data_IF_705274778259
#
_entry.id   IF_705274778259
#
_cell.length_a   1.000
_cell.length_b   1.000
_cell.length_c   1.000
_cell.angle_alpha   90.00
_cell.angle_beta   90.00
_cell.angle_gamma   90.00
#
_symmetry.space_group_name_H-M   'P 1'
#
loop_
_entity.id
_entity.type
_entity.pdbx_description
1 polymer ?
#
# COMPACT_ATOMS: atom_id res chain seq x y z
N UNK A 1 -12.45 -2.49 -13.35
CA UNK A 1 -11.60 -2.41 -11.77
C UNK A 1 -11.50 -1.09 -10.97
N UNK A 2 -11.15 -1.32 -9.92
CA UNK A 2 -10.86 0.41 -9.10
C UNK A 2 -9.95 0.54 -9.01
N UNK A 3 -9.46 1.62 -9.61
CA UNK A 3 -8.43 2.39 -9.53
C UNK A 3 -8.27 3.54 -8.33
N UNK A 4 -9.14 3.41 -7.23
CA UNK A 4 -8.99 3.79 -6.38
C UNK A 4 -7.95 3.25 -5.53
N UNK A 5 -7.33 4.44 -4.72
CA UNK A 5 -6.11 3.84 -3.77
C UNK A 5 -6.89 4.28 -2.86
N UNK A 6 -6.71 3.75 -1.56
CA UNK A 6 -6.67 3.88 -0.24
C UNK A 6 -5.85 4.19 0.89
N UNK A 7 -5.49 5.00 1.59
CA UNK A 7 -4.08 5.43 1.78
C UNK A 7 -4.99 5.95 3.57
N UNK A 8 -4.35 5.52 4.35
CA UNK A 8 -5.18 5.76 5.79
C UNK A 8 -3.54 6.02 6.92
N UNK A 9 -3.43 5.99 8.32
CA UNK A 9 -2.29 6.00 8.91
C UNK A 9 -2.97 4.91 10.07
N UNK A 10 -1.83 4.23 10.61
CA UNK A 10 -2.16 3.80 11.75
C UNK A 10 -2.15 3.99 12.91
N UNK A 11 -1.72 5.28 12.86
CA UNK A 11 -2.06 5.68 14.37
C UNK A 11 -2.68 7.76 13.85
N UNK A 12 -2.99 8.64 14.68
CA UNK A 12 -2.90 9.43 14.92
C UNK A 12 -1.94 10.63 15.40
N UNK A 13 -0.52 9.93 14.49
CA UNK A 13 0.09 10.96 14.47
C UNK A 13 0.68 12.00 13.28
N UNK A 14 1.32 13.18 13.52
CA UNK A 14 1.09 14.09 12.70
C UNK A 14 1.88 14.02 11.37
N UNK A 15 3.48 12.88 11.94
CA UNK A 15 4.32 12.33 10.94
C UNK A 15 3.63 12.04 9.78
N UNK A 16 2.91 10.36 10.02
CA UNK A 16 2.02 9.62 9.29
C UNK A 16 1.14 10.79 8.76
N UNK A 17 0.56 11.53 9.01
CA UNK A 17 -0.75 11.69 8.72
C UNK A 17 -0.05 12.61 7.42
N UNK A 18 1.04 13.72 7.75
CA UNK A 18 1.79 14.46 6.87
C UNK A 18 2.21 13.81 5.63
N UNK A 19 2.82 12.19 6.00
CA UNK A 19 3.45 11.56 4.46
C UNK A 19 1.93 11.33 3.90
N UNK A 20 0.80 10.54 4.62
CA UNK A 20 -0.14 9.84 3.55
C UNK A 20 -0.80 11.33 3.09
N UNK A 21 -0.65 12.28 3.02
CA UNK A 21 -1.91 13.14 2.74
C UNK A 21 -0.44 14.37 1.31
N UNK A 22 0.49 13.79 1.54
CA UNK A 22 1.43 14.64 0.49
C UNK A 22 1.18 13.32 -0.42
N UNK A 23 1.23 12.26 -0.25
CA UNK A 23 1.40 11.15 -1.38
C UNK A 23 0.23 11.11 -1.91
N UNK A 24 -1.20 11.55 -1.04
CA UNK A 24 -2.55 11.72 -1.85
C UNK A 24 -2.46 13.02 -2.87
N UNK A 25 -1.80 13.77 -2.45
CA UNK A 25 -1.79 15.01 -3.11
C UNK A 25 -0.89 14.76 -4.71
N UNK A 26 0.01 14.05 -4.57
CA UNK A 26 0.86 13.89 -5.29
C UNK A 26 0.13 12.41 -6.54
N UNK A 27 -0.49 11.81 -5.72
CA UNK A 27 -1.75 10.92 -6.44
C UNK A 27 -2.49 11.42 -7.69
N UNK A 28 -3.17 12.41 -6.97
CA UNK A 28 -4.06 13.29 -7.27
C UNK A 28 -3.76 14.01 -8.20
N UNK A 29 -2.90 14.72 -8.45
CA UNK A 29 -2.12 15.32 -9.33
C UNK A 29 -2.01 14.53 -10.50
N UNK A 30 -1.31 13.42 -10.65
CA UNK A 30 -1.17 12.32 -11.61
C UNK A 30 -2.67 11.79 -12.24
N UNK A 31 -3.84 12.33 -11.91
CA UNK A 31 -5.03 11.49 -12.27
C UNK A 31 -5.32 10.31 -11.24
N UNK A 32 -4.69 9.98 -9.99
CA UNK A 32 -5.44 8.92 -9.39
C UNK A 32 -6.39 9.25 -8.66
N UNK A 33 -7.74 8.58 -8.34
CA UNK A 33 -8.54 8.77 -7.37
C UNK A 33 -8.15 8.16 -5.93
N UNK A 34 -7.91 9.00 -4.95
CA UNK A 34 -7.67 8.84 -3.55
C UNK A 34 -8.32 8.71 -2.93
N UNK A 35 -8.92 7.63 -1.81
CA UNK A 35 -9.74 7.97 -0.56
C UNK A 35 -8.23 7.87 0.39
N UNK A 36 -8.68 8.95 1.31
CA UNK A 36 -7.76 9.16 2.61
C UNK A 36 -8.52 8.80 3.82
N UNK A 37 -8.11 8.28 5.19
CA UNK A 37 -8.86 8.12 5.90
C UNK A 37 -7.97 8.09 7.47
N UNK A 38 -8.17 8.66 8.42
CA UNK A 38 -7.57 8.48 9.41
C UNK A 38 -7.99 6.98 10.11
N UNK A 39 -6.97 6.70 11.22
CA UNK A 39 -6.88 5.29 11.55
C UNK A 39 -8.48 5.21 12.79
N UNK A 40 -9.12 6.10 12.78
CA UNK A 40 -9.97 5.97 13.91
C UNK A 40 -11.10 5.99 12.66
N UNK A 41 -11.00 6.83 12.04
CA UNK A 41 -12.85 6.43 11.06
C UNK A 41 -12.41 5.01 10.31
N UNK A 42 -11.53 4.56 10.42
CA UNK A 42 -11.54 2.78 9.55
C UNK A 42 -12.74 2.09 10.66
N UNK A 43 -13.05 2.33 11.52
CA UNK A 43 -13.96 2.02 12.49
C UNK A 43 -14.84 2.15 12.58
N UNK A 44 -16.04 3.14 11.98
CA UNK A 44 -16.93 4.02 11.91
C UNK A 44 -17.43 4.08 10.29
N UNK A 45 -16.56 3.81 9.50
CA UNK A 45 -17.10 4.10 7.85
C UNK A 45 -17.11 2.44 7.22
N UNK A 46 -16.42 1.68 7.32
CA UNK A 46 -15.73 0.44 6.63
C UNK A 46 -17.56 -0.40 5.70
N UNK A 47 -18.39 0.33 6.60
CA UNK A 47 -19.47 -0.24 6.07
C UNK A 47 -20.55 -0.14 4.48
N UNK A 48 -19.13 0.53 4.11
CA UNK A 48 -19.65 0.92 2.62
C UNK A 48 -18.78 0.00 1.96
N UNK A 49 -19.13 -0.71 1.00
CA UNK A 49 -18.43 -1.82 -0.02
C UNK A 49 -17.85 -1.45 -1.18
N UNK A 50 -17.05 -0.29 -0.83
CA UNK A 50 -16.16 -0.23 -2.16
C UNK A 50 -14.74 -0.83 -1.99
N UNK A 51 -14.19 -1.55 -2.88
CA UNK A 51 -13.12 -2.43 -2.81
C UNK A 51 -12.06 -1.55 -3.85
N UNK A 52 -11.21 -1.51 -3.22
CA UNK A 52 -9.83 -0.61 -3.56
C UNK A 52 -8.87 -1.45 -4.67
N UNK A 53 -8.18 -0.73 -5.53
CA UNK A 53 -6.86 -1.12 -6.36
C UNK A 53 -5.86 -1.75 -5.14
N UNK A 54 -5.50 -0.69 -4.71
CA UNK A 54 -4.24 -0.80 -3.70
C UNK A 54 -4.77 -0.43 -2.29
N UNK A 55 -4.77 -0.69 -0.51
CA UNK A 55 -4.76 0.05 0.27
C UNK A 55 -3.59 0.01 1.08
N UNK A 56 -3.08 1.25 1.88
CA UNK A 56 -1.65 1.58 2.35
C UNK A 56 -2.29 1.96 3.94
N UNK A 57 -1.39 1.28 4.57
CA UNK A 57 -1.42 2.38 6.28
C UNK A 57 -0.18 2.67 6.22
N UNK A 58 0.17 3.85 6.56
CA UNK A 58 1.53 4.04 7.18
C UNK A 58 1.71 4.31 8.80
N UNK A 59 2.74 4.07 8.79
CA UNK A 59 3.34 4.17 10.50
C UNK A 59 4.55 4.42 10.19
N UNK A 60 5.21 4.58 11.68
CA UNK A 60 6.67 5.06 12.20
C UNK A 60 6.96 3.72 13.28
N UNK A 61 8.31 3.11 13.33
CA UNK A 61 8.77 2.69 14.16
C UNK A 61 9.27 3.54 15.65
N UNK A 62 8.78 2.83 16.61
CA UNK A 62 8.65 4.08 18.10
C UNK A 62 9.76 2.74 19.25
N UNK A 63 10.21 1.74 18.32
CA UNK A 63 11.14 0.88 19.72
C UNK A 63 12.64 1.53 19.96
N UNK A 64 13.17 2.84 19.03
CA UNK A 64 14.40 3.24 19.02
C UNK A 64 15.53 2.74 18.46
N UNK A 65 15.20 1.81 17.74
CA UNK A 65 16.16 0.77 16.89
C UNK A 65 16.11 1.36 15.24
N UNK A 66 17.12 2.07 14.86
CA UNK A 66 16.90 2.29 13.40
C UNK A 66 16.16 1.28 12.31
N UNK A 67 15.78 1.89 11.31
CA UNK A 67 14.97 0.95 10.35
C UNK A 67 13.62 1.66 9.95
N UNK A 68 12.93 0.96 8.73
CA UNK A 68 12.06 0.84 8.24
C UNK A 68 11.77 -0.67 8.05
N UNK A 69 9.66 -0.80 7.47
CA UNK A 69 9.49 -2.11 7.05
C UNK A 69 8.26 -1.95 6.22
N UNK A 70 8.10 -3.35 5.75
CA UNK A 70 6.75 -3.55 5.50
C UNK A 70 6.27 -4.62 5.27
N UNK A 71 4.76 -4.55 5.88
CA UNK A 71 4.03 -5.53 6.26
C UNK A 71 2.75 -5.69 5.75
N UNK A 72 2.55 -7.24 5.01
CA UNK A 72 1.37 -7.43 3.93
C UNK A 72 0.83 -8.78 4.54
N UNK A 73 -0.31 -8.51 3.91
CA UNK A 73 -1.26 -9.84 3.72
C UNK A 73 -0.83 -11.02 3.27
N UNK A 74 -0.41 -12.07 3.94
CA UNK A 74 0.44 -13.48 3.11
C UNK A 74 -1.09 -13.92 2.09
N UNK A 75 -1.87 -13.72 1.98
CA UNK A 75 -3.06 -14.09 0.91
C UNK A 75 -3.25 -12.84 0.05
N UNK A 76 -1.78 -11.92 -0.02
CA UNK A 76 -2.01 -10.91 -1.27
C UNK A 76 -1.02 -11.75 -2.19
N UNK A 77 -2.19 -11.07 -3.63
CA UNK A 77 -1.82 -11.66 -4.75
C UNK A 77 -1.04 -11.55 -5.32
N UNK A 78 -0.24 -11.94 -6.47
CA UNK A 78 1.29 -11.99 -6.72
C UNK A 78 1.94 -10.82 -7.11
N UNK A 79 0.49 -9.46 -8.07
CA UNK A 79 0.71 -8.06 -8.07
C UNK A 79 1.04 -7.12 -6.44
N UNK A 80 0.86 -8.13 -5.56
CA UNK A 80 1.04 -7.40 -4.40
C UNK A 80 2.68 -7.71 -3.59
N UNK A 81 2.55 -8.88 -4.39
CA UNK A 81 4.04 -9.41 -3.67
C UNK A 81 5.16 -8.74 -4.32
N UNK A 82 4.68 -8.53 -6.17
CA UNK A 82 5.95 -7.80 -6.56
C UNK A 82 5.79 -6.48 -6.09
N UNK A 83 4.52 -5.69 -6.22
CA UNK A 83 4.98 -4.04 -5.21
C UNK A 83 5.05 -4.23 -4.39
N UNK A 84 5.26 -5.08 -3.24
CA UNK A 84 5.96 -5.37 -2.04
C UNK A 84 7.70 -4.98 -2.20
N UNK A 85 8.05 -6.03 -3.10
CA UNK A 85 9.56 -6.46 -3.68
C UNK A 85 9.96 -4.96 -3.95
N UNK A 86 9.52 -4.70 -5.34
CA UNK A 86 10.18 -3.69 -5.50
C UNK A 86 10.04 -2.35 -5.21
N UNK A 87 8.92 -2.08 -4.05
CA UNK A 87 8.74 -1.14 -3.05
C UNK A 87 9.47 -0.68 -2.11
N UNK A 88 9.76 -2.13 -1.89
CA UNK A 88 11.56 -2.52 -0.56
C UNK A 88 12.37 -2.07 -1.22
N UNK A 89 13.06 -2.71 -2.26
CA UNK A 89 14.25 -2.20 -3.05
C UNK A 89 14.18 -1.06 -3.20
N UNK A 90 13.52 -0.29 -3.91
CA UNK A 90 13.87 0.91 -4.74
C UNK A 90 13.38 2.19 -3.00
N UNK A 91 12.75 1.23 -2.07
CA UNK A 91 12.89 2.69 -0.65
C UNK A 91 14.22 2.57 -0.28
N UNK A 92 14.61 1.54 -0.05
CA UNK A 92 16.32 0.73 0.64
C UNK A 92 17.46 1.58 -0.37
N UNK A 93 17.69 1.73 -1.97
CA UNK A 93 18.32 2.27 -2.31
C UNK A 93 18.14 3.63 -2.25
N UNK A 94 16.68 4.42 -2.16
CA UNK A 94 16.59 5.62 -1.89
C UNK A 94 17.37 6.30 -0.24
N UNK A 95 16.83 5.22 0.52
CA UNK A 95 17.18 5.97 1.61
C UNK A 95 18.49 5.05 2.33
N UNK A 96 19.45 4.98 1.86
CA UNK A 96 20.68 3.93 1.78
C UNK A 96 21.62 4.01 3.63
N UNK A 97 20.48 5.16 4.37
CA UNK A 97 21.11 5.51 5.26
C UNK A 97 20.42 4.79 6.55
N UNK A 98 18.91 4.68 6.30
CA UNK A 98 17.84 3.87 7.01
C UNK A 98 17.84 2.37 6.58
N UNK A 99 18.40 1.52 7.70
CA UNK A 99 18.43 0.29 7.74
C UNK A 99 17.00 -0.40 7.08
N UNK A 100 16.77 -1.49 5.82
CA UNK A 100 15.93 -1.92 5.92
C UNK A 100 15.59 -3.11 6.67
N UNK A 101 14.82 -3.34 7.57
CA UNK A 101 14.25 -4.14 8.97
C UNK A 101 13.79 -5.87 8.62
N UNK A 102 12.28 -5.35 7.94
CA UNK A 102 11.42 -6.39 7.75
C UNK A 102 10.43 -6.59 6.56
N UNK A 103 10.42 -7.29 5.64
CA UNK A 103 9.58 -7.15 5.01
C UNK A 103 8.72 -8.67 4.95
N UNK A 104 7.55 -8.80 6.18
CA UNK A 104 6.87 -9.70 6.94
C UNK A 104 5.57 -9.89 6.03
N UNK A 105 5.45 -11.22 5.91
CA UNK A 105 4.24 -11.49 5.73
C UNK A 105 3.05 -12.16 6.86
N UNK A 106 2.09 -11.41 6.99
CA UNK A 106 1.24 -12.04 8.32
C UNK A 106 -0.37 -12.47 8.11
N UNK A 107 -0.91 -13.32 8.94
CA UNK A 107 -2.48 -13.83 8.55
C UNK A 107 -3.07 -12.55 9.03
N UNK A 108 -4.26 -13.04 8.48
CA UNK A 108 -5.62 -12.32 8.14
C UNK A 108 -6.00 -11.90 10.05
N UNK A 109 -5.80 -13.47 10.86
CA UNK A 109 -5.89 -13.20 12.24
C UNK A 109 -4.98 -12.87 13.03
N UNK A 110 -3.73 -12.01 12.63
CA UNK A 110 -2.95 -11.64 13.28
C UNK A 110 -3.79 -10.51 13.83
N UNK A 111 -3.82 -10.55 15.55
CA UNK A 111 -4.37 -9.40 16.27
C UNK A 111 -4.29 -8.10 16.25
N UNK A 112 -2.57 -7.90 15.72
CA UNK A 112 -1.85 -6.79 15.60
C UNK A 112 -2.37 -5.72 14.55
N UNK A 113 -2.88 -6.41 13.12
CA UNK A 113 -3.01 -6.17 11.89
C UNK A 113 -4.57 -6.60 11.39
N UNK A 114 -5.25 -7.48 12.32
CA UNK A 114 -6.36 -8.07 12.07
C UNK A 114 -7.17 -6.94 11.24
N UNK A 115 -7.39 -5.84 11.60
CA UNK A 115 -8.45 -4.88 11.27
C UNK A 115 -8.38 -4.54 10.16
N UNK A 116 -7.01 -4.00 9.94
CA UNK A 116 -7.00 -3.53 8.29
C UNK A 116 -7.41 -4.50 7.75
N UNK A 117 -6.60 -5.31 7.80
CA UNK A 117 -6.32 -6.57 6.62
C UNK A 117 -7.71 -6.76 6.09
N UNK A 118 -8.53 -7.67 7.34
CA UNK A 118 -9.74 -8.13 7.46
C UNK A 118 -10.78 -7.11 6.61
N UNK A 119 -11.03 -5.99 7.43
CA UNK A 119 -11.69 -4.62 7.05
C UNK A 119 -11.89 -3.92 6.01
N UNK A 120 -10.90 -3.93 5.25
CA UNK A 120 -10.12 -3.07 3.87
C UNK A 120 -10.29 -4.07 2.78
N UNK A 121 -11.41 -4.00 1.95
CA UNK A 121 -11.26 -4.63 0.45
C UNK A 121 -10.65 -4.24 -0.28
N UNK A 122 -9.28 -4.47 -0.63
CA UNK A 122 -8.09 -4.49 -1.83
C UNK A 122 -7.34 -5.26 -2.73
N UNK A 123 -7.27 -5.25 -3.52
CA UNK A 123 -6.55 -6.76 -4.11
C UNK A 123 -4.88 -6.44 -3.52
N UNK A 124 -4.51 -5.43 -3.22
CA UNK A 124 -3.11 -5.07 -2.33
C UNK A 124 -3.23 -4.68 -1.16
N UNK A 125 -3.26 -5.19 -0.25
CA UNK A 125 -3.12 -4.35 1.37
C UNK A 125 -1.72 -4.22 2.02
N UNK A 126 -1.07 -3.29 2.10
CA UNK A 126 -0.02 -3.20 3.03
C UNK A 126 0.11 -2.19 3.96
N UNK A 127 1.04 -2.56 5.11
CA UNK A 127 1.25 -1.43 6.18
C UNK A 127 2.60 -1.19 5.79
N UNK A 128 3.21 -0.12 5.72
CA UNK A 128 4.46 0.79 5.73
C UNK A 128 4.90 1.57 6.84
N UNK A 129 5.79 1.16 7.37
CA UNK A 129 6.71 1.74 8.58
C UNK A 129 7.95 2.40 8.10
N UNK A 130 8.11 3.58 7.89
CA UNK A 130 8.74 4.85 6.88
C UNK A 130 10.40 4.87 7.56
N UNK A 131 10.40 5.11 9.07
CA UNK A 131 11.10 5.19 9.73
C UNK A 131 11.20 4.78 10.97
N UNK A 132 11.86 4.74 11.67
CA UNK A 132 12.17 4.94 12.94
C UNK A 132 11.85 6.58 14.01
N UNK A 133 10.80 7.08 14.27
CA UNK A 133 10.49 8.46 14.23
C UNK A 133 11.48 8.94 15.90
N UNK A 134 11.68 7.84 16.81
CA UNK A 134 12.07 8.36 18.18
C UNK A 134 14.08 8.02 17.95
N UNK A 135 14.52 7.66 16.73
CA UNK A 135 16.21 7.58 16.44
C UNK A 135 16.32 8.85 15.32
N UNK A 136 16.61 10.19 16.07
CA UNK A 136 16.88 11.00 15.72
C UNK A 136 18.14 11.05 14.09
N UNK A 137 18.96 9.50 14.07
CA UNK A 137 19.57 9.37 12.80
C UNK A 137 18.80 9.27 11.34
N UNK A 138 17.45 8.56 12.08
CA UNK A 138 16.65 7.87 11.10
C UNK A 138 15.38 9.06 10.57
N UNK A 139 15.50 9.89 11.57
CA UNK A 139 14.06 10.83 11.94
C UNK A 139 14.82 11.92 10.47
N UNK A 140 16.28 12.23 10.75
CA UNK A 140 16.45 13.20 9.91
C UNK A 140 16.81 13.14 8.67
N UNK A 141 17.81 11.79 8.23
CA UNK A 141 17.91 11.20 6.95
C UNK A 141 16.02 11.00 6.16
N UNK A 142 15.22 10.80 6.61
CA UNK A 142 13.87 10.49 6.58
C UNK A 142 13.63 11.67 5.84
N UNK A 143 13.39 12.98 6.47
CA UNK A 143 13.16 14.39 6.60
C UNK A 143 14.09 14.95 5.20
N UNK A 144 15.34 14.18 4.86
CA UNK A 144 16.28 15.24 3.75
C UNK A 144 15.02 14.46 2.65
N UNK A 145 15.20 13.29 2.35
CA UNK A 145 14.73 12.08 1.07
C UNK A 145 13.14 12.48 1.44
N UNK A 146 12.19 13.19 2.20
CA UNK A 146 10.59 12.76 2.29
C UNK A 146 10.41 13.24 0.81
N UNK A 147 10.71 14.23 0.14
CA UNK A 147 9.87 14.41 -1.69
C UNK A 147 9.89 13.39 -1.97
N UNK A 148 11.20 12.87 -2.31
CA UNK A 148 11.56 11.58 -3.61
C UNK A 148 10.87 10.30 -2.62
N UNK A 149 10.76 10.40 -1.52
CA UNK A 149 10.10 9.02 -1.36
C UNK A 149 8.70 9.06 -0.90
N UNK A 150 7.90 10.34 -1.33
CA UNK A 150 6.45 10.31 -2.06
C UNK A 150 6.20 10.15 -3.36
N UNK A 151 7.26 10.60 -4.44
CA UNK A 151 7.45 10.10 -5.50
C UNK A 151 7.76 8.47 -5.72
N UNK A 152 8.76 8.47 -5.29
CA UNK A 152 8.54 7.09 -5.49
C UNK A 152 7.27 5.98 -5.13
N UNK A 153 6.32 6.34 -3.87
CA UNK A 153 5.85 5.58 -3.43
C UNK A 153 4.69 5.86 -4.76
N UNK A 154 4.29 6.75 -4.76
CA UNK A 154 3.24 7.42 -6.34
C UNK A 154 3.65 6.70 -7.53
N UNK A 155 5.01 6.29 -7.96
CA UNK A 155 5.04 5.61 -9.04
C UNK A 155 5.10 4.36 -8.48
N UNK A 156 5.28 3.58 -7.54
CA UNK A 156 5.12 2.49 -7.47
C UNK A 156 3.37 1.46 -7.33
N UNK A 157 2.55 2.84 -6.63
CA UNK A 157 1.13 2.98 -6.64
C UNK A 157 1.00 2.85 -8.46
N UNK A 158 0.78 3.77 -8.74
CA UNK A 158 0.79 3.94 -10.28
C UNK A 158 1.46 2.51 -11.13
N UNK A 159 2.04 2.07 -10.88
CA UNK A 159 3.01 0.90 -11.37
C UNK A 159 1.58 -0.35 -11.06
N UNK A 160 1.59 -0.45 -9.64
CA UNK A 160 0.64 -2.02 -9.55
C UNK A 160 -0.41 -1.65 -9.52
N UNK A 161 -1.43 -0.68 -9.71
CA UNK A 161 -2.55 -0.41 -10.52
C UNK A 161 -2.43 -0.97 -12.23
N UNK A 162 -1.44 -0.20 -12.30
CA UNK A 162 -1.46 -0.92 -14.35
C UNK A 162 -1.13 -2.02 -14.24
N UNK A 163 -0.52 -2.90 -13.55
CA UNK A 163 -0.38 -3.97 -13.62
C UNK A 163 -1.72 -5.17 -12.93
N UNK A 164 -2.47 -4.17 -11.77
CA UNK A 164 -3.87 -5.09 -11.79
C UNK A 164 -5.16 -5.19 -12.78
N UNK A 165 -4.82 -3.67 -13.30
CA UNK A 165 -5.53 -3.94 -14.76
C UNK A 165 -5.29 -4.91 -15.69
N UNK A 166 -4.29 -4.83 -15.87
CA UNK A 166 -3.91 -5.32 -17.83
C UNK A 166 -4.09 -7.17 -17.11
N UNK A 167 -4.28 -7.52 -15.74
CA UNK A 167 -4.54 -9.17 -15.25
C UNK A 167 -5.95 -9.60 -15.81
N UNK A 168 -6.71 -8.30 -15.12
CA UNK A 168 -8.03 -8.50 -15.02
C UNK A 168 -8.33 -8.25 -16.68
N UNK A 169 -8.34 -7.61 -17.28
CA UNK A 169 -8.52 -7.72 -18.79
C UNK A 169 -7.91 -8.81 -19.40
N UNK A 170 -7.36 -9.62 -19.25
CA UNK A 170 -6.68 -10.93 -19.50
C UNK A 170 -7.58 -11.96 -19.01
N UNK A 171 -8.12 -11.78 -17.64
CA UNK A 171 -9.07 -12.48 -17.26
C UNK A 171 -10.63 -12.65 -18.02
N UNK A 172 -10.68 -11.39 -18.52
CA UNK A 172 -12.30 -11.18 -19.26
C UNK A 172 -12.56 -11.45 -20.47
N UNK A 173 -10.80 -11.49 -21.01
CA UNK A 173 -10.62 -11.56 -22.42
C UNK A 173 -11.14 -13.50 -22.48
N UNK A 174 -10.29 -13.96 -21.70
CA UNK A 174 -10.15 -15.61 -21.42
C UNK A 174 -11.90 -16.44 -21.07
N UNK A 175 -12.45 -15.24 -20.10
CA UNK A 175 -13.68 -15.66 -20.12
C UNK A 175 -14.65 -15.53 -21.24
N UNK A 176 -14.81 -14.45 -21.70
CA UNK A 176 -15.60 -14.14 -23.24
C UNK A 176 -15.18 -15.03 -23.83
N UNK A 177 -13.98 -15.20 -24.21
CA UNK A 177 -13.29 -16.40 -25.04
C UNK A 177 -14.14 -17.94 -24.82
N UNK A 178 -13.81 -18.35 -23.75
CA UNK A 178 -14.55 -19.32 -23.06
C UNK A 178 -16.01 -19.38 -23.40
N UNK A 179 -16.69 -18.58 -22.82
CA UNK A 179 -18.13 -18.56 -23.34
C UNK A 179 -18.77 -18.71 -24.86
N UNK A 180 -17.47 -18.27 -25.69
CA UNK A 180 -17.68 -18.13 -27.33
C UNK A 180 -18.00 -19.85 -27.51
N UNK A 181 -16.63 -20.43 -27.73
CA UNK A 181 -16.59 -21.67 -27.77
C UNK A 181 -18.03 -22.77 -27.38
N UNK A 182 -18.83 -22.30 -26.29
CA UNK A 182 -19.66 -23.32 -25.46
C UNK A 182 -20.94 -22.86 -26.42
N UNK A 183 -21.07 -21.67 -26.92
CA UNK A 183 -22.11 -21.08 -28.02
C UNK A 183 -22.10 -21.63 -29.13
N UNK A 184 -21.18 -22.47 -29.78
CA UNK A 184 -20.85 -22.77 -30.95
C UNK A 184 -20.93 -24.36 -30.96
N UNK A 185 -21.09 -25.18 -29.83
CA UNK A 185 -21.07 -26.55 -29.53
C UNK A 185 -22.57 -26.58 -29.12
N UNK A 186 -23.57 -26.42 -29.40
CA UNK A 186 -25.16 -25.95 -29.17
C UNK A 186 -25.57 -26.12 -30.64
#
# INVERSE_FOLDING_TARGET
>A
MCKIVYLTTRRFDRASKLFRDALANELRNRGVEVVTENAFDIFNRFRQHRTYGIAIAFDFYRDGKQGSGLTLNRNCSYIGRDFAYNLSNDYDRLTPMIRWRDLEFVDSDNKRWFRFFNKVSASTKAIFYLCTINNEYDWNNYNVVFPDVVKLFADEIIRCLRSNYNVDNYRQRVKSAKLKIHKVQE
#
